data_IF_534869882285
#
_entry.id   IF_534869882285
#
_cell.length_a   1.000
_cell.length_b   1.000
_cell.length_c   1.000
_cell.angle_alpha   90.00
_cell.angle_beta   90.00
_cell.angle_gamma   90.00
#
_symmetry.space_group_name_H-M   'P 1'
#
loop_
_entity.id
_entity.type
_entity.pdbx_description
1 polymer ?
#
# COMPACT_ATOMS: atom_id res chain seq x y z
N UNK A 1 4.54 -14.44 -9.26
CA UNK A 1 4.91 -13.60 -10.28
C UNK A 1 6.39 -14.28 -10.18
N UNK A 2 7.32 -14.03 -9.63
CA UNK A 2 9.13 -14.80 -9.20
C UNK A 2 9.21 -16.30 -9.47
N UNK A 3 7.98 -17.07 -9.27
CA UNK A 3 7.96 -18.38 -9.29
C UNK A 3 7.91 -18.43 -10.90
N UNK A 4 7.21 -18.34 -11.84
CA UNK A 4 7.25 -18.20 -13.38
C UNK A 4 8.40 -17.67 -13.45
N UNK A 5 8.75 -16.24 -13.38
CA UNK A 5 10.42 -16.11 -14.19
C UNK A 5 11.64 -16.61 -13.66
N UNK A 6 11.42 -17.68 -12.26
CA UNK A 6 12.65 -18.39 -12.06
C UNK A 6 12.26 -19.63 -13.05
N UNK A 7 11.39 -20.19 -13.07
CA UNK A 7 11.24 -21.53 -13.98
C UNK A 7 11.30 -21.28 -15.66
N UNK A 8 10.50 -19.74 -16.34
CA UNK A 8 11.27 -19.45 -17.66
C UNK A 8 13.04 -19.49 -17.78
N UNK A 9 13.56 -18.76 -16.45
CA UNK A 9 15.17 -18.73 -17.00
C UNK A 9 15.68 -20.09 -16.70
N UNK A 10 14.85 -21.17 -15.54
CA UNK A 10 15.64 -22.39 -15.54
C UNK A 10 15.20 -23.18 -17.17
N UNK A 11 14.26 -22.94 -17.75
CA UNK A 11 13.61 -23.66 -18.82
C UNK A 11 15.10 -23.15 -20.07
N UNK A 12 15.52 -21.62 -20.09
CA UNK A 12 16.64 -21.23 -21.09
C UNK A 12 17.48 -21.43 -21.09
N UNK A 13 18.00 -21.33 -19.71
CA UNK A 13 19.52 -21.89 -19.10
C UNK A 13 19.73 -23.26 -19.60
N UNK A 14 19.93 -23.20 -20.59
CA UNK A 14 20.29 -25.40 -20.50
C UNK A 14 22.09 -26.18 -19.82
N UNK A 15 22.92 -25.15 -19.62
CA UNK A 15 24.44 -25.03 -19.30
C UNK A 15 25.14 -24.50 -18.30
N UNK A 16 24.36 -23.57 -17.18
CA UNK A 16 25.03 -23.41 -16.23
C UNK A 16 24.60 -22.74 -14.84
N UNK A 17 23.59 -23.95 -14.59
CA UNK A 17 22.91 -23.93 -13.08
C UNK A 17 23.64 -24.29 -11.97
N UNK A 18 25.36 -24.60 -12.07
CA UNK A 18 26.04 -25.30 -11.55
C UNK A 18 27.14 -23.89 -10.96
N UNK A 19 27.16 -22.54 -11.38
CA UNK A 19 27.61 -21.47 -11.23
C UNK A 19 27.07 -20.27 -9.88
N UNK A 20 28.47 -20.33 -9.27
CA UNK A 20 28.10 -19.53 -7.85
C UNK A 20 26.97 -18.08 -8.45
N UNK A 21 27.72 -18.12 -9.45
CA UNK A 21 26.89 -16.73 -10.16
C UNK A 21 25.06 -16.59 -10.17
N UNK A 22 24.84 -17.74 -9.73
CA UNK A 22 23.13 -18.50 -10.04
C UNK A 22 23.00 -19.17 -8.75
N UNK A 23 23.26 -18.58 -7.74
CA UNK A 23 23.25 -19.87 -6.50
C UNK A 23 21.35 -18.90 -6.04
N UNK A 24 21.24 -17.75 -5.85
CA UNK A 24 20.09 -17.42 -6.19
C UNK A 24 18.90 -17.78 -6.74
N UNK A 25 19.23 -18.55 -7.66
CA UNK A 25 18.03 -19.35 -8.27
C UNK A 25 17.38 -20.83 -8.32
N UNK A 26 18.33 -21.12 -7.14
CA UNK A 26 18.25 -22.72 -6.69
C UNK A 26 17.37 -22.46 -5.58
N UNK A 27 16.98 -21.11 -5.03
CA UNK A 27 16.22 -21.19 -3.70
C UNK A 27 15.07 -21.49 -4.03
N UNK A 28 14.16 -22.19 -3.40
CA UNK A 28 12.72 -22.15 -3.67
C UNK A 28 11.75 -21.21 -2.67
N UNK A 29 12.15 -20.49 -1.61
CA UNK A 29 12.07 -19.59 -1.09
C UNK A 29 13.16 -18.34 -1.36
N UNK A 30 12.68 -16.97 -1.81
CA UNK A 30 13.23 -15.61 -1.34
C UNK A 30 12.37 -14.93 0.02
N UNK A 31 12.27 -16.06 0.92
CA UNK A 31 11.74 -15.20 2.06
C UNK A 31 12.45 -15.08 2.93
N UNK A 32 12.71 -13.81 3.59
CA UNK A 32 14.26 -14.39 5.00
C UNK A 32 12.99 -14.23 5.97
N UNK A 33 13.57 -14.95 7.10
CA UNK A 33 13.23 -14.88 8.01
C UNK A 33 13.06 -13.66 8.72
N UNK A 34 12.06 -12.96 9.83
CA UNK A 34 12.50 -11.92 10.65
C UNK A 34 11.14 -12.07 11.43
N UNK A 35 12.25 -11.38 12.73
CA UNK A 35 11.16 -11.90 14.10
C UNK A 35 11.58 -10.14 14.96
N UNK A 36 9.90 -9.91 14.94
CA UNK A 36 10.05 -8.77 16.02
C UNK A 36 9.80 -9.12 17.49
N UNK A 37 10.35 -9.48 17.82
CA UNK A 37 9.84 -9.40 19.62
C UNK A 37 9.68 -8.14 20.29
N UNK A 38 8.26 -8.39 21.07
CA UNK A 38 7.98 -7.09 22.11
C UNK A 38 8.76 -7.61 23.36
N UNK A 39 9.32 -6.87 24.23
CA UNK A 39 9.49 -6.94 25.53
C UNK A 39 8.42 -6.61 26.54
N UNK A 40 8.28 -7.39 27.95
CA UNK A 40 7.16 -7.04 28.89
C UNK A 40 6.68 -5.70 29.43
N UNK A 41 7.69 -4.51 28.75
CA UNK A 41 7.87 -3.13 28.64
C UNK A 41 6.82 -2.43 27.69
N UNK A 42 6.87 -3.16 26.38
CA UNK A 42 6.00 -2.82 25.22
C UNK A 42 7.07 -2.16 24.42
N UNK A 43 8.34 -2.33 24.57
CA UNK A 43 9.33 -2.56 23.62
C UNK A 43 9.84 -2.77 22.73
N UNK A 44 10.65 -3.15 21.87
CA UNK A 44 10.84 -4.39 20.79
C UNK A 44 12.12 -3.95 20.45
N UNK A 45 12.36 -4.93 19.80
CA UNK A 45 13.71 -5.52 18.92
C UNK A 45 13.25 -6.78 17.58
N UNK A 46 14.08 -6.05 16.17
CA UNK A 46 14.19 -6.51 15.25
C UNK A 46 15.24 -7.60 15.18
N UNK A 47 14.94 -9.20 14.80
CA UNK A 47 16.26 -9.89 14.27
C UNK A 47 16.03 -10.52 12.79
N UNK A 48 17.16 -10.18 12.40
CA UNK A 48 16.85 -10.85 10.69
C UNK A 48 17.70 -12.21 11.05
N UNK A 49 17.34 -13.36 10.64
CA UNK A 49 17.86 -14.78 10.73
C UNK A 49 18.60 -15.47 9.49
N UNK A 50 18.85 -14.17 8.82
CA UNK A 50 19.77 -14.76 7.22
C UNK A 50 20.64 -13.69 6.98
N UNK A 51 21.59 -13.77 6.32
CA UNK A 51 22.56 -12.43 5.92
C UNK A 51 21.97 -11.81 4.79
N UNK A 52 21.50 -11.17 4.97
CA UNK A 52 21.26 -10.04 3.58
C UNK A 52 22.37 -9.40 2.74
N UNK A 53 23.49 -9.42 3.12
CA UNK A 53 24.54 -8.88 2.40
C UNK A 53 24.55 -8.89 1.12
N UNK A 54 24.69 -7.60 -0.12
CA UNK A 54 24.93 -7.20 -1.06
C UNK A 54 23.61 -7.55 -2.00
N UNK A 55 22.53 -8.33 -0.95
CA UNK A 55 20.82 -8.41 -1.59
C UNK A 55 20.11 -7.19 -2.22
N UNK A 56 19.05 -7.22 -2.50
CA UNK A 56 17.92 -6.49 -3.13
C UNK A 56 16.86 -6.72 -2.11
N UNK A 57 16.68 -5.91 -1.01
CA UNK A 57 15.87 -6.06 0.03
C UNK A 57 14.17 -5.72 -0.49
N UNK A 58 13.29 -6.52 -0.26
CA UNK A 58 12.08 -6.02 -0.62
C UNK A 58 11.41 -6.06 0.64
N UNK A 59 11.04 -4.76 1.41
CA UNK A 59 9.76 -5.16 3.03
C UNK A 59 8.53 -4.66 2.55
N UNK A 60 8.04 -5.95 2.85
CA UNK A 60 6.53 -5.66 2.32
C UNK A 60 5.65 -5.46 3.82
N UNK A 61 4.96 -4.59 3.76
CA UNK A 61 4.24 -4.33 5.71
C UNK A 61 2.78 -3.93 5.49
N UNK A 62 1.86 -4.58 5.77
CA UNK A 62 0.57 -4.05 6.17
C UNK A 62 0.32 -3.46 7.22
N UNK A 63 0.06 -2.07 6.82
CA UNK A 63 0.09 -0.95 8.04
C UNK A 63 -0.98 -1.00 9.07
N UNK A 64 -2.30 -1.38 8.11
CA UNK A 64 -3.31 -1.77 8.27
C UNK A 64 -3.75 -3.20 8.94
N UNK A 65 -3.06 -4.39 8.97
CA UNK A 65 -3.01 -5.48 9.61
C UNK A 65 -3.62 -5.19 10.93
N UNK A 66 -4.94 -5.17 11.16
CA UNK A 66 -5.91 -5.47 12.81
C UNK A 66 -5.56 -6.63 13.28
N UNK A 67 -5.09 -7.82 12.64
CA UNK A 67 -5.15 -9.06 13.14
C UNK A 67 -3.78 -9.54 14.18
N UNK A 68 -2.99 -8.76 14.05
CA UNK A 68 -1.86 -8.94 15.17
C UNK A 68 -1.99 -8.22 16.18
N UNK A 69 -1.01 -8.62 17.55
CA UNK A 69 -1.38 -8.20 18.69
C UNK A 69 -0.20 -8.27 19.60
N UNK A 70 0.08 -8.07 20.41
CA UNK A 70 1.47 -8.30 21.31
C UNK A 70 0.71 -7.55 22.88
N UNK A 71 1.52 -8.42 23.70
CA UNK A 71 1.16 -7.96 25.12
C UNK A 71 2.54 -7.28 26.10
N UNK A 72 1.67 -6.15 26.61
CA UNK A 72 2.39 -5.99 27.84
C UNK A 72 1.61 -6.38 29.36
N UNK A 73 2.60 -7.26 30.00
CA UNK A 73 2.34 -7.39 31.09
C UNK A 73 1.20 -8.47 30.80
N UNK A 74 -0.24 -8.48 31.54
CA UNK A 74 -1.13 -8.84 30.84
C UNK A 74 -2.15 -8.58 30.04
N UNK A 75 -1.65 -7.80 30.00
CA UNK A 75 -3.00 -6.73 28.73
C UNK A 75 -2.45 -7.62 27.21
N UNK A 76 -3.24 -7.93 26.58
CA UNK A 76 -3.31 -7.68 24.99
C UNK A 76 -3.48 -6.70 24.37
N UNK A 77 -2.33 -5.85 23.70
CA UNK A 77 -3.22 -4.96 22.54
C UNK A 77 -3.25 -4.97 21.33
N UNK A 78 -3.56 -4.82 19.98
CA UNK A 78 -4.06 -4.77 18.89
C UNK A 78 -2.68 -3.94 18.15
N UNK A 79 -1.87 -4.29 17.69
CA UNK A 79 -0.94 -3.81 16.47
C UNK A 79 -1.46 -2.74 15.89
N UNK A 80 -1.59 -0.97 16.19
CA UNK A 80 -1.86 -0.19 15.61
C UNK A 80 -1.26 0.36 14.42
N UNK A 81 -1.32 0.96 13.34
CA UNK A 81 -0.69 1.65 12.46
C UNK A 81 1.19 2.10 12.61
N UNK A 82 1.02 2.43 13.61
CA UNK A 82 2.02 3.34 13.89
C UNK A 82 3.44 2.42 14.63
N UNK A 83 2.83 1.13 15.06
CA UNK A 83 3.35 -0.35 15.88
C UNK A 83 4.29 -1.06 14.54
N UNK A 84 3.13 -1.27 13.37
CA UNK A 84 3.80 -1.91 11.78
C UNK A 84 4.63 -0.98 11.36
N UNK A 85 4.61 0.47 11.56
CA UNK A 85 5.23 1.41 10.59
C UNK A 85 6.70 1.24 11.33
N UNK A 86 6.64 1.33 12.72
CA UNK A 86 8.29 1.36 14.16
C UNK A 86 8.62 0.42 14.10
N UNK A 87 7.93 -1.13 13.84
CA UNK A 87 8.56 -2.52 13.17
C UNK A 87 9.15 -2.56 11.82
N UNK A 88 8.78 -1.54 10.89
CA UNK A 88 9.40 -1.66 9.17
C UNK A 88 10.90 -0.58 9.98
N UNK A 89 10.72 0.05 10.52
CA UNK A 89 12.03 0.56 11.29
C UNK A 89 12.96 0.49 11.70
N UNK A 90 12.58 -1.09 12.59
CA UNK A 90 13.55 -1.39 13.28
C UNK A 90 13.95 -2.57 12.33
N UNK A 91 13.14 -3.06 11.40
CA UNK A 91 13.83 -3.97 10.56
C UNK A 91 14.73 -3.42 9.24
N UNK A 92 14.32 -2.25 8.79
CA UNK A 92 15.42 -1.46 8.21
C UNK A 92 16.58 -1.50 9.14
N UNK A 93 16.48 -0.77 10.32
CA UNK A 93 17.89 -0.88 11.53
C UNK A 93 18.54 -1.97 11.63
N UNK A 94 17.80 -3.56 11.07
CA UNK A 94 18.63 -4.53 11.83
C UNK A 94 19.09 -4.43 10.26
N UNK A 95 19.02 -4.61 9.13
CA UNK A 95 19.58 -4.97 8.13
C UNK A 95 20.97 -3.77 8.40
N UNK A 96 20.84 -2.71 8.33
CA UNK A 96 22.26 -1.94 9.32
C UNK A 96 23.24 -1.58 7.90
N UNK A 97 22.42 -1.43 6.59
CA UNK A 97 23.43 -0.84 5.56
C UNK A 97 23.95 -1.45 4.53
N UNK A 98 23.45 -3.19 5.22
CA UNK A 98 24.58 -4.24 5.01
C UNK A 98 24.07 -4.81 3.31
N UNK A 99 22.69 -4.52 2.77
CA UNK A 99 21.86 -4.84 1.97
C UNK A 99 22.31 -3.80 0.73
N UNK A 100 22.49 -4.02 -0.71
CA UNK A 100 22.46 -3.38 -1.94
C UNK A 100 22.04 -2.11 -1.76
N UNK A 101 20.39 -2.63 -1.78
CA UNK A 101 19.01 -1.51 -2.10
C UNK A 101 17.73 -2.07 -0.54
N UNK A 102 17.48 -1.23 -0.56
CA UNK A 102 16.73 -1.30 0.41
C UNK A 102 15.19 -0.92 -0.55
N UNK A 103 13.88 -1.79 -0.35
CA UNK A 103 12.80 -1.52 -1.03
C UNK A 103 11.57 -1.69 -0.22
N UNK A 104 10.51 -0.58 0.07
CA UNK A 104 9.87 -0.78 1.22
C UNK A 104 8.39 -0.88 -0.23
N UNK A 105 7.18 -2.12 0.10
CA UNK A 105 5.86 -2.17 -0.49
C UNK A 105 5.04 -1.76 0.84
N UNK A 106 4.33 -0.64 0.71
CA UNK A 106 3.60 -1.01 1.85
C UNK A 106 1.86 -0.81 0.58
N UNK A 107 1.31 -1.97 0.83
CA UNK A 107 0.09 -2.05 -0.10
C UNK A 107 -1.21 -0.62 -0.05
N UNK A 108 -1.39 -0.47 1.67
CA UNK A 108 -1.79 0.95 2.01
C UNK A 108 -0.47 2.04 2.65
N UNK A 109 -0.96 2.74 1.73
CA UNK A 109 0.73 3.93 2.40
C UNK A 109 0.58 4.44 3.85
N UNK A 110 1.19 4.30 5.00
CA UNK A 110 1.07 5.05 6.30
C UNK A 110 0.89 6.11 6.25
N UNK A 111 -0.37 6.52 6.99
CA UNK A 111 -0.31 8.64 7.02
C UNK A 111 -0.57 8.98 6.07
N UNK A 112 -1.30 8.05 4.98
CA UNK A 112 -1.84 8.62 3.34
C UNK A 112 -2.86 9.69 3.31
N UNK A 113 -3.64 9.66 4.16
CA UNK A 113 -4.65 10.77 4.35
C UNK A 113 -4.33 11.92 4.81
N UNK A 114 -3.40 11.67 5.80
CA UNK A 114 -2.43 13.00 6.24
C UNK A 114 -1.36 13.97 5.29
N UNK A 115 -1.77 13.77 4.19
CA UNK A 115 -0.94 14.55 2.95
C UNK A 115 -0.94 15.76 2.72
N UNK A 116 -1.93 16.66 3.39
CA UNK A 116 -1.50 18.35 2.94
C UNK A 116 -2.07 18.57 4.86
N UNK A 117 -1.11 19.62 4.77
CA UNK A 117 -1.66 21.26 6.04
C UNK A 117 -1.98 22.01 5.79
N UNK A 118 -3.04 22.38 6.35
CA UNK A 118 -4.08 23.29 6.45
C UNK A 118 -3.93 23.90 8.39
N UNK A 119 -2.94 25.05 8.17
CA UNK A 119 -2.80 25.76 9.73
C UNK A 119 -1.83 25.09 10.24
N UNK A 120 -1.95 24.42 11.50
CA UNK A 120 -1.26 24.04 12.83
C UNK A 120 -1.21 22.66 12.72
N UNK A 121 -1.25 21.96 11.61
CA UNK A 121 -1.33 20.69 11.69
C UNK A 121 0.20 19.93 11.65
N UNK A 122 0.25 18.50 11.70
CA UNK A 122 1.56 17.95 11.26
C UNK A 122 1.22 17.66 10.02
N UNK A 123 2.24 16.99 8.84
CA UNK A 123 2.12 16.54 7.62
C UNK A 123 2.52 15.24 7.83
N UNK A 124 2.20 13.92 8.73
CA UNK A 124 2.47 12.60 8.67
C UNK A 124 3.31 12.27 7.36
N UNK A 125 2.62 11.94 6.53
CA UNK A 125 2.60 11.06 5.39
C UNK A 125 3.87 11.71 4.96
N UNK A 126 4.38 13.01 4.47
CA UNK A 126 5.54 13.41 3.99
C UNK A 126 6.78 13.31 4.99
N UNK A 127 6.22 13.10 6.67
CA UNK A 127 7.38 12.33 7.43
C UNK A 127 7.69 11.48 7.33
N UNK A 128 6.75 10.46 7.36
CA UNK A 128 7.21 9.07 6.92
C UNK A 128 8.16 8.65 6.20
N UNK A 129 7.60 9.16 4.94
CA UNK A 129 8.56 8.92 3.77
C UNK A 129 9.80 9.52 4.10
N UNK A 130 10.11 10.75 4.10
CA UNK A 130 11.24 11.66 4.54
C UNK A 130 12.25 10.47 5.40
N UNK A 131 11.46 9.98 6.54
CA UNK A 131 12.52 9.47 7.49
C UNK A 131 12.95 7.57 6.73
N UNK A 132 11.88 7.38 6.25
CA UNK A 132 12.45 6.05 5.41
C UNK A 132 13.67 6.34 4.71
N UNK A 133 13.51 7.27 3.92
CA UNK A 133 14.55 7.65 2.71
C UNK A 133 16.28 8.23 3.61
N UNK A 134 15.64 8.62 4.84
CA UNK A 134 16.82 9.13 5.79
C UNK A 134 17.42 8.09 6.07
N UNK A 135 16.72 6.91 6.40
CA UNK A 135 17.15 5.44 7.07
C UNK A 135 17.59 4.94 5.78
N UNK A 136 17.93 5.26 4.24
CA UNK A 136 18.83 4.08 3.16
C UNK A 136 17.68 3.83 2.47
N UNK A 137 16.20 3.84 2.34
CA UNK A 137 15.38 3.26 1.53
C UNK A 137 15.68 3.96 -0.04
N UNK A 138 15.72 3.15 -1.08
CA UNK A 138 15.68 3.84 -1.72
C UNK A 138 14.41 3.92 -2.99
N UNK A 139 13.34 2.84 -2.70
CA UNK A 139 12.37 3.02 -3.53
C UNK A 139 11.34 2.54 -2.50
N UNK A 140 9.67 3.33 -2.61
CA UNK A 140 8.73 3.11 -2.09
C UNK A 140 7.65 2.94 -2.92
N UNK A 141 7.12 1.51 -3.01
CA UNK A 141 5.90 1.20 -3.95
C UNK A 141 4.44 0.93 -2.90
N UNK A 142 3.15 1.92 -3.36
CA UNK A 142 1.96 1.36 -2.93
C UNK A 142 1.22 1.55 -3.90
N UNK A 143 -0.02 0.63 -3.49
CA UNK A 143 -1.04 0.87 -4.56
C UNK A 143 -1.97 2.32 -3.92
N UNK A 144 -2.48 2.81 -5.11
CA UNK A 144 -3.66 3.59 -5.06
C UNK A 144 -3.58 4.71 -3.98
N UNK A 145 -2.27 5.19 -3.86
CA UNK A 145 -2.18 6.37 -2.83
C UNK A 145 -3.22 7.74 -2.43
N UNK A 146 -3.73 7.59 -1.56
CA UNK A 146 -5.28 9.27 -1.53
C UNK A 146 -4.76 10.23 -2.06
N UNK A 147 -3.33 10.73 -2.13
CA UNK A 147 -2.83 11.44 -3.22
C UNK A 147 -1.25 11.74 -3.77
N UNK A 148 -1.51 11.27 -5.00
CA UNK A 148 -0.36 10.77 -5.58
C UNK A 148 0.81 12.00 -5.48
N UNK A 149 0.56 12.95 -5.20
CA UNK A 149 1.39 14.28 -4.55
C UNK A 149 2.12 14.72 -3.57
N UNK A 150 1.83 13.28 -2.99
CA UNK A 150 3.06 12.95 -1.53
C UNK A 150 4.37 12.58 -2.02
N UNK A 151 4.50 11.91 -3.36
CA UNK A 151 6.02 11.52 -4.11
C UNK A 151 6.76 13.15 -3.87
N UNK A 152 6.18 13.83 -4.01
CA UNK A 152 7.12 15.62 -4.19
C UNK A 152 7.34 15.58 -2.72
N UNK A 153 7.56 15.09 -1.55
CA UNK A 153 7.47 14.58 -0.41
C UNK A 153 9.78 14.11 -0.68
N UNK A 154 9.54 13.14 -1.42
CA UNK A 154 10.92 12.43 -1.67
C UNK A 154 11.53 12.67 -3.43
N UNK A 155 11.92 14.15 -3.54
CA UNK A 155 12.30 14.09 -5.33
C UNK A 155 13.60 13.48 -5.96
N UNK A 156 14.00 12.76 -5.06
CA UNK A 156 15.35 12.15 -5.82
C UNK A 156 15.42 10.98 -5.27
N UNK A 157 14.20 10.00 -4.80
CA UNK A 157 14.07 8.97 -4.34
C UNK A 157 12.67 7.66 -5.16
N UNK A 158 12.64 6.76 -5.64
CA UNK A 158 11.49 6.81 -6.45
C UNK A 158 10.51 5.96 -5.32
N UNK A 159 9.66 6.63 -5.82
CA UNK A 159 8.24 6.28 -5.52
C UNK A 159 7.29 6.17 -6.55
N UNK A 160 6.84 4.79 -5.87
CA UNK A 160 5.47 4.46 -7.18
C UNK A 160 3.63 3.92 -6.56
N UNK A 161 2.88 4.87 -7.21
CA UNK A 161 1.96 4.23 -6.80
C UNK A 161 1.22 3.58 -7.84
N UNK A 162 0.73 2.29 -7.58
CA UNK A 162 0.33 1.47 -8.18
C UNK A 162 -1.15 1.05 -8.16
N UNK A 163 -1.87 1.39 -9.89
CA UNK A 163 -3.00 1.22 -9.78
C UNK A 163 -3.48 0.00 -9.72
N UNK A 164 -4.25 -0.45 -8.69
CA UNK A 164 -5.03 -1.61 -9.00
C UNK A 164 -6.28 -2.26 -10.11
N UNK A 165 -6.71 -1.17 -10.23
CA UNK A 165 -8.36 -1.55 -11.62
C UNK A 165 -7.91 -2.54 -12.34
N UNK A 166 -6.83 -2.88 -12.65
CA UNK A 166 -6.74 -4.17 -13.59
C UNK A 166 -7.22 -5.32 -12.87
N UNK A 167 -6.74 -5.36 -11.28
CA UNK A 167 -7.46 -6.38 -10.66
C UNK A 167 -8.47 -6.33 -10.11
N UNK A 168 -8.91 -5.32 -9.97
CA UNK A 168 -10.39 -5.24 -9.01
C UNK A 168 -11.50 -5.49 -10.71
N UNK A 169 -11.53 -5.40 -12.12
CA UNK A 169 -11.80 -5.53 -12.87
C UNK A 169 -11.90 -6.88 -13.12
N UNK A 170 -10.53 -7.56 -13.00
CA UNK A 170 -10.65 -9.19 -13.19
C UNK A 170 -11.46 -9.72 -12.42
N UNK A 171 -11.54 -9.35 -10.66
CA UNK A 171 -11.85 -9.80 -10.08
C UNK A 171 -13.31 -9.55 -10.22
N UNK A 172 -14.05 -8.86 -10.43
CA UNK A 172 -15.17 -8.42 -10.63
C UNK A 172 -15.88 -9.50 -11.92
N UNK A 173 -15.24 -9.30 -12.77
CA UNK A 173 -15.64 -10.57 -13.93
C UNK A 173 -15.28 -11.73 -13.78
N UNK A 174 -14.76 -11.79 -12.95
CA UNK A 174 -14.61 -13.41 -12.35
C UNK A 174 -15.69 -13.77 -11.32
N UNK A 175 -16.33 -12.60 -10.75
CA UNK A 175 -17.12 -13.40 -9.57
C UNK A 175 -18.70 -13.52 -10.11
N UNK A 176 -18.89 -12.05 -10.56
CA UNK A 176 -19.97 -11.75 -11.67
C UNK A 176 -20.37 -12.12 -13.37
N UNK A 177 -21.20 -13.24 -13.34
CA UNK A 177 -20.70 -14.54 -14.22
C UNK A 177 -22.02 -13.95 -15.03
N UNK A 178 -23.03 -13.13 -14.69
CA UNK A 178 -23.84 -12.41 -15.10
C UNK A 178 -23.96 -11.10 -15.48
N UNK A 179 -22.93 -10.30 -15.45
CA UNK A 179 -22.66 -8.98 -15.42
C UNK A 179 -22.46 -8.45 -17.01
N UNK A 180 -23.11 -7.72 -17.06
CA UNK A 180 -23.27 -6.91 -18.42
C UNK A 180 -22.71 -5.54 -18.11
N UNK A 181 -21.70 -5.32 -18.89
CA UNK A 181 -20.93 -4.03 -18.79
C UNK A 181 -21.41 -3.33 -19.87
N UNK A 182 -22.57 -2.30 -20.36
CA UNK A 182 -22.41 -1.74 -21.06
C UNK A 182 -23.33 -0.40 -20.38
N UNK A 183 -23.34 0.61 -21.38
CA UNK A 183 -24.44 2.21 -20.22
C UNK A 183 -25.62 2.00 -19.95
N UNK A 184 -26.41 0.69 -20.39
CA UNK A 184 -27.64 0.46 -20.29
C UNK A 184 -28.02 -0.25 -19.00
N UNK A 185 -26.65 -1.03 -18.52
CA UNK A 185 -27.14 -2.00 -17.08
C UNK A 185 -25.63 -1.80 -16.25
N UNK A 186 -24.92 -0.49 -16.60
CA UNK A 186 -23.62 -0.73 -15.36
C UNK A 186 -22.96 0.79 -15.67
N UNK A 187 -22.77 1.36 -14.49
CA UNK A 187 -22.66 2.65 -14.00
C UNK A 187 -21.42 3.03 -13.20
N UNK A 188 -20.63 3.46 -13.34
CA UNK A 188 -19.40 3.38 -12.41
C UNK A 188 -19.88 4.79 -11.31
N UNK A 189 -20.01 4.55 -10.21
CA UNK A 189 -20.73 6.11 -9.07
C UNK A 189 -19.29 6.24 -8.53
N UNK A 190 -18.74 7.85 -8.43
CA UNK A 190 -17.95 8.12 -7.50
C UNK A 190 -18.42 8.48 -6.25
N UNK A 191 -17.81 8.52 -4.51
CA UNK A 191 -18.68 8.38 -3.66
C UNK A 191 -18.43 9.75 -3.07
N UNK A 192 -17.38 10.45 -3.58
CA UNK A 192 -17.39 11.79 -3.57
C UNK A 192 -16.36 12.20 -4.34
N UNK A 193 -16.44 14.09 -4.30
CA UNK A 193 -15.54 14.66 -5.28
C UNK A 193 -13.62 13.69 -4.91
N UNK A 194 -13.57 13.45 -4.27
CA UNK A 194 -12.16 13.26 -4.26
C UNK A 194 -11.69 11.51 -4.55
N UNK A 195 -12.46 11.37 -4.60
CA UNK A 195 -12.34 9.91 -5.89
C UNK A 195 -12.99 10.03 -6.91
N UNK A 196 -13.92 10.92 -7.54
CA UNK A 196 -13.47 11.48 -8.66
C UNK A 196 -12.66 11.07 -9.78
N UNK A 197 -11.30 11.27 -10.11
CA UNK A 197 -10.55 10.78 -10.85
C UNK A 197 -10.13 9.16 -10.86
N UNK A 198 -10.75 8.56 -9.88
CA UNK A 198 -10.12 7.22 -9.83
C UNK A 198 -11.88 6.13 -10.76
N UNK A 199 -13.08 7.07 -10.45
CA UNK A 199 -14.08 6.67 -11.00
C UNK A 199 -14.06 6.87 -12.57
N UNK A 200 -13.60 8.08 -12.82
CA UNK A 200 -13.25 8.32 -14.35
C UNK A 200 -12.70 7.69 -14.90
N UNK A 201 -11.25 7.18 -14.35
CA UNK A 201 -10.21 6.12 -14.89
C UNK A 201 -11.00 4.82 -15.16
N UNK A 202 -11.79 4.46 -14.46
CA UNK A 202 -12.26 3.08 -14.17
C UNK A 202 -13.52 2.67 -15.24
N UNK A 203 -14.53 4.08 -15.19
CA UNK A 203 -15.63 4.23 -16.25
C UNK A 203 -14.67 4.23 -17.60
N UNK A 204 -13.61 4.90 -17.77
CA UNK A 204 -12.85 5.13 -19.37
C UNK A 204 -12.45 3.97 -19.71
N UNK A 205 -11.98 3.24 -18.71
CA UNK A 205 -11.20 1.52 -19.31
C UNK A 205 -12.33 0.55 -19.27
N UNK A 206 -13.47 0.58 -18.83
CA UNK A 206 -14.73 -0.21 -19.26
C UNK A 206 -15.95 0.47 -20.24
N UNK A 207 -15.85 1.72 -20.98
CA UNK A 207 -16.40 2.20 -22.12
C UNK A 207 -18.18 2.51 -21.60
N UNK A 208 -18.25 3.08 -19.79
CA UNK A 208 -19.62 2.91 -19.17
C UNK A 208 -19.51 4.59 -18.47
N UNK A 209 -20.43 4.97 -18.24
CA UNK A 209 -21.38 6.13 -17.94
C UNK A 209 -20.72 6.02 -16.49
N UNK A 210 -20.57 7.28 -15.90
CA UNK A 210 -19.88 7.68 -14.58
C UNK A 210 -20.99 8.38 -13.83
N UNK A 211 -21.37 8.45 -12.79
CA UNK A 211 -22.00 9.20 -11.59
C UNK A 211 -21.07 9.53 -10.38
N UNK A 212 -21.87 10.43 -9.90
CA UNK A 212 -21.26 11.16 -8.41
C UNK A 212 -22.37 11.22 -7.27
N UNK A 213 -21.87 11.45 -6.39
CA UNK A 213 -22.50 11.61 -4.96
C UNK A 213 -21.50 12.62 -4.49
N UNK A 214 -22.45 14.02 -4.04
CA UNK A 214 -21.90 15.04 -3.76
C UNK A 214 -22.07 14.93 -2.45
N UNK A 215 -21.11 14.87 -1.36
CA UNK A 215 -20.48 14.80 0.27
C UNK A 215 -20.69 16.55 0.48
N UNK A 216 -21.70 16.51 1.76
CA UNK A 216 -21.57 18.16 2.46
C UNK A 216 -21.84 17.83 3.47
N UNK A 217 -20.96 18.29 4.00
CA UNK A 217 -20.89 18.51 5.95
C UNK A 217 -22.49 19.14 6.39
N UNK A 218 -23.12 18.55 7.17
CA UNK A 218 -24.59 19.34 7.67
C UNK A 218 -23.96 20.17 8.53
N UNK A 219 -23.08 21.32 8.79
CA UNK A 219 -22.79 21.77 9.87
C UNK A 219 -23.67 22.67 11.06
N UNK A 220 -25.16 22.63 10.61
CA UNK A 220 -26.17 23.12 10.71
C UNK A 220 -26.69 22.19 12.58
N UNK A 221 -25.76 20.90 12.51
CA UNK A 221 -26.29 19.98 13.38
C UNK A 221 -25.44 19.17 13.94
N UNK A 222 -25.21 18.23 15.27
CA UNK A 222 -24.28 17.69 15.20
C UNK A 222 -24.93 16.45 16.41
N UNK A 223 -23.95 15.21 15.74
CA UNK A 223 -24.57 14.17 16.12
C UNK A 223 -23.48 13.12 16.52
N UNK A 224 -23.43 13.10 18.06
CA UNK A 224 -22.16 12.58 18.71
C UNK A 224 -21.02 13.10 18.56
N UNK A 225 -21.12 14.42 18.48
CA UNK A 225 -20.01 15.70 18.46
C UNK A 225 -19.33 15.64 17.03
N UNK A 226 -20.22 14.92 15.82
CA UNK A 226 -19.48 15.01 14.29
C UNK A 226 -20.90 15.86 13.99
N UNK A 227 -20.34 16.63 12.68
CA UNK A 227 -20.95 17.28 11.70
C UNK A 227 -21.89 15.69 10.63
N UNK A 228 -23.43 15.27 10.95
CA UNK A 228 -23.95 14.56 9.75
C UNK A 228 -23.11 14.67 8.46
N UNK A 229 -23.20 13.83 7.54
CA UNK A 229 -23.26 13.79 6.11
C UNK A 229 -23.54 13.36 5.51
N UNK A 230 -24.77 14.58 4.66
CA UNK A 230 -25.40 14.39 3.41
C UNK A 230 -25.25 14.29 2.26
N UNK A 231 -25.66 13.43 1.98
CA UNK A 231 -24.85 12.71 0.46
C UNK A 231 -25.95 12.85 -0.53
N UNK A 232 -26.00 13.98 -1.29
CA UNK A 232 -26.79 13.97 -2.47
C UNK A 232 -26.11 13.34 -4.20
N UNK A 233 -26.74 13.15 -4.58
CA UNK A 233 -26.77 12.16 -5.61
C UNK A 233 -27.01 13.40 -6.98
N UNK A 234 -25.85 13.16 -7.43
CA UNK A 234 -26.07 14.38 -8.88
C UNK A 234 -26.01 12.93 -10.06
N UNK A 235 -27.38 12.84 -10.76
CA UNK A 235 -27.20 11.83 -12.34
C UNK A 235 -26.86 13.16 -13.40
N UNK A 236 -25.63 13.36 -14.15
CA UNK A 236 -25.71 13.42 -15.71
C UNK A 236 -27.24 13.19 -16.07
N UNK A 237 -27.93 15.02 -16.38
CA UNK A 237 -29.13 14.98 -16.74
C UNK A 237 -29.21 14.06 -17.61
N UNK A 238 -30.21 13.23 -18.09
CA UNK A 238 -30.72 12.85 -19.32
C UNK A 238 -30.75 13.78 -20.45
N UNK A 239 -29.89 13.53 -21.27
CA UNK A 239 -29.84 14.80 -22.74
C UNK A 239 -31.44 14.31 -23.42
N UNK A 240 -32.41 15.62 -23.19
CA UNK A 240 -33.38 15.94 -24.09
C UNK A 240 -32.62 15.63 -25.33
#
# INVERSE_FOLDING_TARGET
MYKRQIQWRKERSHEELDSFAFEGYQRDSYLIPVQTARFGSGEAKCTIMESVRGDDIYLMVDVCNYSLTYSIGPYENLMSPDDHFQDLKRVIGAIGGKARRVNVIMPYLYESRQNIRSGRESLDCATALQELVSMGVENIITFDAHDARVQNATPLHGFETIQPSYQFIKALLNHEKGLHIDNDHFMIISPDEGSMNRAIYLANILGVDMGMYYKRLDYSKRINGRHPICLLYTSPSPRD
#
